data_IF_645360869981
#
_entry.id   IF_645360869981
#
_cell.length_a   1.000
_cell.length_b   1.000
_cell.length_c   1.000
_cell.angle_alpha   90.00
_cell.angle_beta   90.00
_cell.angle_gamma   90.00
#
_symmetry.space_group_name_H-M   'P 1'
#
loop_
_entity.id
_entity.type
_entity.pdbx_description
1 polymer ?
#
# COMPACT_ATOMS: atom_id res chain seq x y z
N UNK A 1 -14.75 -8.20 -25.97
CA UNK A 1 -13.61 -6.99 -25.16
C UNK A 1 -14.09 -6.75 -23.70
N UNK A 2 -13.75 -7.45 -22.65
CA UNK A 2 -14.13 -6.67 -21.55
C UNK A 2 -14.07 -5.67 -21.09
N UNK A 3 -15.15 -5.52 -20.10
CA UNK A 3 -15.22 -4.12 -19.67
C UNK A 3 -13.98 -3.77 -19.21
N UNK A 4 -13.20 -2.18 -19.24
CA UNK A 4 -11.85 -1.59 -19.40
C UNK A 4 -12.55 -0.29 -17.97
N UNK A 5 -12.01 -0.61 -16.87
CA UNK A 5 -12.36 0.44 -15.66
C UNK A 5 -11.37 0.95 -15.73
N UNK A 6 -11.87 2.39 -15.59
CA UNK A 6 -10.90 3.27 -15.15
C UNK A 6 -10.05 3.32 -14.20
N UNK A 7 -8.44 3.74 -13.62
CA UNK A 7 -7.95 3.37 -12.88
C UNK A 7 -7.24 4.31 -12.24
N UNK A 8 -7.56 4.79 -10.42
CA UNK A 8 -6.85 5.41 -10.00
C UNK A 8 -5.32 5.02 -9.20
N UNK A 9 -4.67 5.41 -9.10
CA UNK A 9 -2.87 5.03 -8.42
C UNK A 9 -2.84 6.20 -7.51
N UNK A 10 -2.72 5.68 -5.92
CA UNK A 10 -2.44 6.15 -4.80
C UNK A 10 -0.89 5.61 -4.13
N UNK A 11 -0.21 6.42 -4.37
CA UNK A 11 0.96 6.05 -3.73
C UNK A 11 1.00 6.78 -2.19
N UNK A 12 2.46 5.55 -1.57
CA UNK A 12 2.60 5.67 0.06
C UNK A 12 3.37 6.74 0.42
N UNK A 13 3.26 6.36 1.69
CA UNK A 13 3.91 7.88 2.61
C UNK A 13 5.37 8.15 2.30
N UNK A 14 5.61 9.31 2.46
CA UNK A 14 7.30 9.67 1.75
C UNK A 14 7.33 9.28 0.24
N UNK A 15 6.23 9.28 -0.53
CA UNK A 15 6.27 9.00 -1.82
C UNK A 15 6.21 9.92 -2.82
N UNK A 16 5.53 9.30 -3.73
CA UNK A 16 5.52 10.57 -5.22
C UNK A 16 4.95 9.68 -6.42
N UNK A 17 4.02 10.38 -7.41
CA UNK A 17 3.11 9.83 -8.38
C UNK A 17 3.82 8.79 -9.59
N UNK A 18 5.54 9.08 -9.36
CA UNK A 18 6.38 9.10 -10.26
C UNK A 18 6.21 7.62 -10.21
N UNK A 19 6.27 6.97 -9.59
CA UNK A 19 6.40 5.58 -8.54
C UNK A 19 5.72 4.47 -9.37
N UNK A 20 4.74 4.84 -9.61
CA UNK A 20 3.44 4.23 -11.24
C UNK A 20 4.68 4.04 -12.05
N UNK A 21 5.05 4.77 -12.68
CA UNK A 21 5.99 5.21 -13.74
C UNK A 21 5.77 3.77 -15.10
N UNK A 22 6.18 2.62 -14.53
CA UNK A 22 6.23 0.93 -14.84
C UNK A 22 4.37 0.67 -15.10
N UNK A 23 4.06 0.91 -14.33
CA UNK A 23 2.71 0.45 -14.27
C UNK A 23 2.36 1.47 -15.16
N UNK A 24 2.06 2.34 -15.26
CA UNK A 24 1.71 3.49 -16.53
C UNK A 24 1.33 3.12 -18.12
N UNK A 25 3.06 2.63 -17.44
CA UNK A 25 3.28 2.04 -19.96
C UNK A 25 2.28 0.77 -19.73
N UNK A 26 2.29 0.09 -19.06
CA UNK A 26 1.37 -1.07 -19.21
C UNK A 26 -0.55 -0.59 -19.44
N UNK A 27 -0.65 0.50 -18.39
CA UNK A 27 -2.20 0.49 -18.49
C UNK A 27 -2.53 1.35 -19.98
N UNK A 28 -1.08 1.67 -20.17
CA UNK A 28 -1.28 2.62 -21.90
C UNK A 28 -1.41 1.88 -23.02
N UNK A 29 -0.34 0.83 -22.80
CA UNK A 29 -0.70 -0.54 -24.02
C UNK A 29 -1.73 -1.08 -23.65
N UNK A 30 -2.13 -1.37 -22.39
CA UNK A 30 -3.95 -2.07 -22.97
C UNK A 30 -4.80 -1.04 -22.58
N UNK A 31 -4.37 0.46 -23.32
CA UNK A 31 -5.62 1.37 -23.54
C UNK A 31 -7.05 1.63 -22.07
N UNK A 32 -6.00 1.42 -20.98
CA UNK A 32 -6.96 1.66 -19.67
C UNK A 32 -6.70 2.89 -19.43
N UNK A 33 -7.73 3.84 -19.44
CA UNK A 33 -7.63 5.21 -18.43
C UNK A 33 -7.39 5.00 -16.94
N UNK A 34 -6.02 5.95 -16.55
CA UNK A 34 -5.49 6.29 -15.32
C UNK A 34 -5.75 8.03 -14.82
N UNK A 35 -5.55 8.15 -13.68
CA UNK A 35 -5.05 8.99 -13.07
C UNK A 35 -4.42 9.08 -11.67
N UNK A 36 -3.57 9.93 -11.64
CA UNK A 36 -2.70 9.37 -10.00
C UNK A 36 -3.30 10.76 -9.03
N UNK A 37 -3.53 10.13 -7.81
CA UNK A 37 -3.61 10.79 -7.07
C UNK A 37 -2.32 11.48 -5.96
N UNK A 38 -1.80 12.55 -6.01
CA UNK A 38 -0.72 13.49 -5.42
C UNK A 38 -0.94 14.28 -4.17
N UNK A 39 -0.32 13.48 -3.20
CA UNK A 39 -0.24 14.00 -2.32
C UNK A 39 1.13 14.25 -1.38
N UNK A 40 1.74 14.39 -2.25
CA UNK A 40 3.51 14.99 -1.66
C UNK A 40 3.30 16.53 -0.82
N UNK A 41 2.32 17.11 -1.42
CA UNK A 41 2.34 18.78 -0.79
C UNK A 41 1.39 18.75 0.39
N UNK A 42 1.09 17.38 0.79
CA UNK A 42 0.02 16.88 2.76
C UNK A 42 1.02 16.64 3.34
N UNK A 43 2.17 16.79 4.05
CA UNK A 43 3.31 15.79 4.38
C UNK A 43 2.93 16.59 6.03
N UNK A 44 2.58 17.20 6.62
CA UNK A 44 2.19 18.33 7.66
C UNK A 44 0.38 17.47 7.61
N UNK A 45 -0.47 16.93 7.12
CA UNK A 45 -1.57 16.20 6.80
C UNK A 45 -1.71 14.54 7.66
N UNK A 46 -2.66 14.58 8.46
CA UNK A 46 -3.17 13.19 9.37
C UNK A 46 -3.75 11.94 8.07
N UNK A 47 -3.95 11.33 7.85
CA UNK A 47 -4.77 10.26 7.26
C UNK A 47 -6.09 10.63 6.70
N UNK A 48 -6.92 11.20 7.57
CA UNK A 48 -8.09 11.29 7.28
C UNK A 48 -8.49 12.43 6.51
N UNK A 49 -7.51 13.84 6.79
CA UNK A 49 -7.33 14.86 5.90
C UNK A 49 -7.03 14.39 4.30
N UNK A 50 -5.75 13.72 4.16
CA UNK A 50 -5.66 13.35 2.85
C UNK A 50 -6.62 12.13 2.04
N UNK A 51 -7.43 11.51 3.11
CA UNK A 51 -8.54 11.01 2.27
C UNK A 51 -9.48 11.77 2.04
N UNK A 52 -9.88 13.18 2.71
CA UNK A 52 -10.80 14.07 1.92
C UNK A 52 -10.83 14.60 0.97
N UNK A 53 -8.85 14.72 0.96
CA UNK A 53 -8.45 15.45 -0.27
C UNK A 53 -8.90 14.48 -1.51
N UNK A 54 -8.58 13.03 -1.63
CA UNK A 54 -8.62 11.97 -2.34
C UNK A 54 -9.91 11.78 -3.05
N UNK A 55 -11.04 12.16 -1.61
CA UNK A 55 -12.77 11.97 -1.94
C UNK A 55 -12.54 13.50 -3.15
N UNK A 56 -12.21 14.51 -2.72
CA UNK A 56 -12.17 15.52 -3.59
C UNK A 56 -12.09 15.33 -5.41
N UNK A 57 -10.78 14.91 -5.34
CA UNK A 57 -10.01 14.23 -6.57
C UNK A 57 -10.49 13.32 -7.31
N UNK A 58 -10.88 12.33 -6.78
CA UNK A 58 -12.12 11.13 -7.00
C UNK A 58 -13.33 12.08 -7.99
N UNK A 59 -13.78 13.42 -7.42
CA UNK A 59 -15.11 13.88 -7.60
C UNK A 59 -14.85 14.16 -8.67
N UNK A 60 -13.51 15.28 -8.94
CA UNK A 60 -13.39 16.24 -9.84
C UNK A 60 -12.50 14.91 -11.22
N UNK A 61 -12.14 14.18 -11.19
CA UNK A 61 -11.33 13.18 -12.14
C UNK A 61 -12.95 12.57 -12.70
N UNK A 62 -13.72 12.46 -11.69
CA UNK A 62 -15.37 11.92 -12.38
C UNK A 62 -15.79 12.64 -13.34
N UNK A 63 -15.50 14.10 -12.79
CA UNK A 63 -16.62 14.89 -13.82
C UNK A 63 -15.42 15.34 -14.83
N UNK A 64 -14.17 15.61 -14.94
CA UNK A 64 -13.20 16.26 -16.22
C UNK A 64 -13.12 15.25 -17.12
N UNK A 65 -12.87 13.87 -16.57
CA UNK A 65 -12.86 12.84 -18.19
C UNK A 65 -13.94 11.82 -17.99
N UNK A 66 -15.39 12.33 -17.43
CA UNK A 66 -16.49 11.63 -17.72
C UNK A 66 -16.65 9.95 -17.04
N UNK A 67 -16.06 9.62 -15.98
CA UNK A 67 -16.10 8.50 -15.18
C UNK A 67 -17.22 8.15 -14.63
N UNK A 68 -18.17 7.65 -14.95
CA UNK A 68 -19.58 7.74 -14.48
C UNK A 68 -19.80 6.35 -13.94
N UNK A 69 -19.08 5.33 -14.13
CA UNK A 69 -19.03 3.83 -13.93
C UNK A 69 -18.30 3.60 -12.95
N UNK A 70 -17.82 2.33 -12.79
CA UNK A 70 -17.16 1.70 -11.79
C UNK A 70 -15.59 2.23 -12.10
N UNK A 71 -15.10 1.99 -11.20
CA UNK A 71 -13.38 2.94 -11.14
C UNK A 71 -12.65 1.09 -10.25
N UNK A 72 -11.15 1.04 -10.41
CA UNK A 72 -10.56 0.68 -10.09
C UNK A 72 -9.58 1.51 -9.38
N UNK A 73 -9.43 0.98 -7.83
CA UNK A 73 -7.99 1.83 -7.23
C UNK A 73 -6.64 0.76 -6.91
N UNK A 74 -5.61 1.52 -7.54
CA UNK A 74 -4.37 0.86 -6.76
C UNK A 74 -3.83 1.56 -6.22
N UNK A 75 -3.26 1.02 -4.94
CA UNK A 75 -2.41 1.50 -4.09
C UNK A 75 -1.00 1.48 -3.53
N UNK A 76 -0.31 1.81 -3.19
CA UNK A 76 1.17 1.27 -2.37
C UNK A 76 0.77 1.70 -0.81
N UNK A 77 1.49 1.03 -0.33
CA UNK A 77 1.36 1.01 1.21
C UNK A 77 0.44 1.84 2.21
N UNK A 78 0.88 2.74 2.88
CA UNK A 78 -0.38 3.97 3.12
C UNK A 78 -1.16 4.18 2.05
N UNK A 79 -1.02 4.48 1.13
CA UNK A 79 -2.22 5.01 -0.29
C UNK A 79 -3.35 3.66 0.30
N UNK A 80 -3.29 2.73 0.60
CA UNK A 80 -4.09 1.90 0.76
C UNK A 80 -4.85 2.46 1.94
N UNK A 81 -4.56 2.40 2.92
CA UNK A 81 -5.11 2.82 4.31
C UNK A 81 -5.77 4.48 3.96
N UNK A 82 -5.30 5.30 3.22
CA UNK A 82 -6.10 6.37 2.61
C UNK A 82 -7.43 6.54 1.97
N UNK A 83 -7.18 5.24 0.59
CA UNK A 83 -8.63 4.97 0.35
C UNK A 83 -9.34 4.26 0.80
N UNK A 84 -8.61 3.00 1.84
CA UNK A 84 -9.39 2.21 2.68
C UNK A 84 -10.75 3.39 3.70
N UNK A 85 -10.06 4.31 4.33
CA UNK A 85 -10.71 5.38 5.04
C UNK A 85 -11.69 6.22 4.32
N UNK A 86 -11.17 6.88 2.93
CA UNK A 86 -12.32 6.77 1.88
C UNK A 86 -13.41 6.26 2.44
N UNK A 87 -13.08 5.33 1.83
CA UNK A 87 -14.25 4.12 1.34
C UNK A 87 -15.03 3.42 2.22
N UNK A 88 -14.41 3.31 3.20
CA UNK A 88 -14.70 2.41 4.71
C UNK A 88 -15.40 3.04 5.81
N UNK A 89 -14.60 4.31 5.86
CA UNK A 89 -15.20 5.60 7.09
C UNK A 89 -16.14 6.69 6.65
N UNK A 90 -15.25 7.47 5.53
CA UNK A 90 -16.04 8.37 4.87
C UNK A 90 -17.19 8.22 4.56
N UNK A 91 -17.27 7.30 3.04
CA UNK A 91 -18.18 7.13 2.33
C UNK A 91 -19.32 5.88 3.11
N UNK A 92 -18.87 5.10 3.52
CA UNK A 92 -19.07 3.54 4.53
C UNK A 92 -19.93 3.40 3.96
N UNK A 93 -21.57 3.85 4.62
CA UNK A 93 -23.19 3.46 4.19
C UNK A 93 -23.16 4.05 3.06
N UNK A 94 -23.05 5.00 2.94
CA UNK A 94 -23.79 6.27 1.63
C UNK A 94 -22.96 5.39 0.14
N UNK A 95 -21.66 4.70 0.15
CA UNK A 95 -21.73 4.15 -1.13
C UNK A 95 -21.22 4.72 -2.49
N UNK A 96 -20.98 6.70 -2.36
CA UNK A 96 -21.20 7.22 -3.06
C UNK A 96 -20.12 7.14 -3.88
N UNK A 97 -19.19 6.41 -3.83
CA UNK A 97 -17.75 6.09 -5.11
C UNK A 97 -18.56 4.47 -5.21
N UNK A 98 -18.30 4.73 -6.59
CA UNK A 98 -18.65 3.22 -7.26
C UNK A 98 -17.09 2.91 -7.52
N UNK A 99 -16.93 2.08 -6.58
CA UNK A 99 -15.41 1.31 -6.78
C UNK A 99 -15.85 -0.52 -7.40
N UNK A 100 -14.87 -0.80 -8.34
CA UNK A 100 -14.73 -2.20 -8.36
C UNK A 100 -13.79 -2.74 -7.54
N UNK A 101 -12.70 -2.66 -7.23
CA UNK A 101 -11.55 -3.22 -6.74
C UNK A 101 -10.79 -2.30 -5.85
N UNK A 102 -10.14 -2.32 -4.96
CA UNK A 102 -8.68 -2.05 -4.39
C UNK A 102 -8.06 -2.68 -4.49
N UNK A 103 -6.78 -2.86 -5.03
CA UNK A 103 -5.53 -3.51 -5.29
C UNK A 103 -4.60 -2.78 -4.37
N UNK A 104 -4.27 -3.03 -2.79
CA UNK A 104 -3.63 -2.82 -2.26
C UNK A 104 -1.69 -3.78 -2.53
N UNK A 105 -1.09 -2.89 -2.62
CA UNK A 105 0.44 -3.51 -2.52
C UNK A 105 1.53 -2.96 -1.11
N UNK A 106 1.63 -4.07 -0.40
CA UNK A 106 2.37 -4.22 0.54
C UNK A 106 1.30 -3.00 2.05
N UNK A 107 0.47 -2.80 1.84
CA UNK A 107 -0.70 -1.70 2.61
C UNK A 107 -0.34 -2.61 4.28
N UNK A 108 -0.42 -1.48 4.70
CA UNK A 108 -0.02 -1.90 6.87
C UNK A 108 -2.00 -1.89 7.49
N UNK A 109 -2.65 -2.60 6.67
CA UNK A 109 -4.34 -2.48 6.80
C UNK A 109 -4.50 -2.21 8.01
N UNK A 110 -3.67 -3.37 8.93
CA UNK A 110 -3.79 -3.13 11.02
C UNK A 110 -2.69 -2.29 11.40
N UNK A 111 -2.30 -1.23 10.67
CA UNK A 111 -1.13 -0.40 11.30
C UNK A 111 0.04 -1.15 11.01
N UNK A 112 1.07 -0.19 11.00
CA UNK A 112 2.62 -0.52 10.57
C UNK A 112 3.60 -1.05 12.49
N UNK A 113 3.91 -1.86 12.58
CA UNK A 113 5.21 -2.03 13.92
C UNK A 113 6.41 -0.94 13.67
N UNK A 114 6.49 -0.76 11.78
CA UNK A 114 7.77 0.36 12.01
C UNK A 114 7.62 1.80 12.16
N UNK A 115 6.01 2.21 12.15
CA UNK A 115 5.72 3.31 12.69
C UNK A 115 5.73 3.44 14.17
N UNK A 116 5.24 2.19 14.81
CA UNK A 116 5.57 2.05 16.06
C UNK A 116 6.65 2.09 16.66
N UNK A 117 7.95 1.49 16.05
CA UNK A 117 9.28 1.50 16.47
C UNK A 117 9.53 2.90 16.20
N UNK A 118 9.33 3.42 15.31
CA UNK A 118 9.48 4.84 14.89
C UNK A 118 9.69 5.83 16.59
N UNK A 119 8.71 5.37 17.14
CA UNK A 119 8.42 6.08 18.43
C UNK A 119 8.90 5.71 19.23
N UNK A 120 9.70 4.23 19.54
CA UNK A 120 9.73 3.48 20.21
C UNK A 120 11.65 4.51 21.18
N UNK A 121 11.51 4.53 22.97
CA UNK A 121 12.07 5.41 23.11
C UNK A 121 13.49 4.89 23.14
N UNK A 122 13.95 3.83 23.62
CA UNK A 122 15.16 2.72 23.02
C UNK A 122 15.79 2.43 21.85
N UNK A 123 14.58 2.21 20.77
CA UNK A 123 15.18 1.72 19.52
C UNK A 123 14.53 2.75 18.53
N UNK A 124 13.99 3.74 18.43
CA UNK A 124 13.44 4.19 17.36
C UNK A 124 14.34 5.42 16.99
N UNK A 125 15.69 5.96 17.36
CA UNK A 125 16.59 6.35 16.56
C UNK A 125 17.36 5.46 16.45
N UNK A 126 17.68 4.76 16.57
CA UNK A 126 18.95 3.54 15.74
C UNK A 126 17.93 3.31 14.29
N UNK A 127 16.53 2.62 14.40
CA UNK A 127 15.60 2.64 12.89
C UNK A 127 15.55 3.50 11.88
N UNK A 128 15.17 4.94 12.82
CA UNK A 128 15.08 5.91 11.83
C UNK A 128 16.85 5.94 10.83
N UNK A 129 18.10 5.89 11.66
CA UNK A 129 19.04 6.34 11.58
C UNK A 129 19.44 4.91 10.42
N UNK A 130 18.85 4.33 10.74
CA UNK A 130 19.32 2.71 9.11
C UNK A 130 18.07 3.13 8.38
N UNK A 131 17.46 3.76 8.17
CA UNK A 131 16.49 4.12 7.23
C UNK A 131 16.43 5.35 6.59
N UNK A 132 17.08 6.13 6.97
CA UNK A 132 17.07 8.06 6.45
C UNK A 132 18.20 7.35 5.39
N UNK A 133 17.76 8.51 4.17
CA UNK A 133 18.57 8.13 2.95
C UNK A 133 17.65 6.42 2.20
N UNK A 134 17.32 6.29 2.48
CA UNK A 134 16.63 5.11 2.03
C UNK A 134 15.35 5.14 1.79
N UNK A 135 14.45 5.62 2.53
CA UNK A 135 12.99 6.14 2.33
C UNK A 135 12.84 6.98 3.60
N UNK A 136 13.22 7.28 4.34
CA UNK A 136 13.13 7.84 5.85
C UNK A 136 14.00 9.25 5.52
N UNK A 137 13.29 10.21 5.88
CA UNK A 137 13.65 12.23 5.51
C UNK A 137 15.01 12.30 6.19
N UNK A 138 16.25 12.76 6.03
CA UNK A 138 16.49 13.30 7.15
C UNK A 138 16.13 14.54 7.74
N UNK A 139 16.28 14.50 8.90
CA UNK A 139 15.89 15.19 10.25
C UNK A 139 14.19 15.02 10.55
N UNK A 140 13.69 13.44 10.29
CA UNK A 140 12.59 12.89 10.60
C UNK A 140 12.54 12.72 12.09
N UNK A 141 11.30 14.25 12.63
CA UNK A 141 11.00 13.40 13.40
C UNK A 141 9.44 12.70 13.55
N UNK A 142 8.98 11.52 14.18
CA UNK A 142 8.11 10.96 13.94
C UNK A 142 6.94 11.32 14.67
N UNK A 143 7.32 11.97 16.01
CA UNK A 143 6.27 12.51 16.67
C UNK A 143 5.22 13.26 15.78
N UNK A 144 6.17 14.63 15.11
CA UNK A 144 5.36 15.77 14.67
C UNK A 144 4.85 14.95 13.34
N UNK A 145 4.85 13.83 12.39
CA UNK A 145 4.43 13.41 11.32
C UNK A 145 3.51 12.60 11.62
N UNK A 146 2.23 13.66 10.87
CA UNK A 146 0.47 12.98 11.50
C UNK A 146 0.03 11.35 10.79
N UNK A 147 1.04 11.07 9.68
CA UNK A 147 0.64 9.81 8.75
C UNK A 147 1.02 9.03 9.59
N UNK A 148 2.80 9.14 9.77
CA UNK A 148 2.78 7.80 10.66
C UNK A 148 2.48 7.48 12.52
N UNK A 149 1.39 8.76 12.57
CA UNK A 149 0.79 8.56 14.05
C UNK A 149 -0.31 7.88 13.52
N UNK A 150 -0.75 8.04 12.92
CA UNK A 150 -2.26 7.51 12.25
C UNK A 150 -2.38 6.19 11.92
N UNK A 151 -0.74 5.27 10.89
CA UNK A 151 -0.96 3.97 10.83
C UNK A 151 -0.15 3.19 12.44
N UNK A 152 0.11 3.95 13.23
CA UNK A 152 0.58 3.14 14.10
C UNK A 152 -0.69 1.88 14.75
N UNK A 153 -0.42 0.61 14.98
CA UNK A 153 -1.56 -0.11 15.30
C UNK A 153 -2.39 0.39 16.12
N UNK A 154 -2.41 1.20 17.26
CA UNK A 154 -3.28 1.83 18.70
C UNK A 154 -4.05 2.95 17.77
N UNK A 155 -3.90 3.40 17.21
CA UNK A 155 -3.97 4.85 16.49
C UNK A 155 -5.61 4.91 16.50
N UNK A 156 -6.49 6.12 16.47
CA UNK A 156 -7.49 6.06 16.31
C UNK A 156 -8.01 5.54 14.78
N UNK A 157 -7.18 5.98 13.81
CA UNK A 157 -7.26 6.10 12.74
C UNK A 157 -7.42 4.08 12.41
N UNK A 158 -6.40 3.51 12.56
CA UNK A 158 -6.65 2.00 12.41
C UNK A 158 -7.68 1.28 13.32
N UNK A 159 -8.32 2.13 14.50
CA UNK A 159 -9.38 1.05 14.92
C UNK A 159 -10.31 1.80 14.18
N UNK A 160 -10.45 2.90 13.45
CA UNK A 160 -11.63 3.47 12.97
C UNK A 160 -11.90 2.48 11.48
N UNK A 161 -11.01 2.25 11.36
CA UNK A 161 -10.83 1.18 9.74
C UNK A 161 -10.92 -0.01 10.11
N UNK A 162 -10.51 -0.70 11.40
CA UNK A 162 -11.16 -2.40 11.73
C UNK A 162 -12.92 -2.21 12.12
N UNK A 163 -13.26 -1.28 12.76
CA UNK A 163 -14.67 -1.48 12.92
C UNK A 163 -15.30 -0.95 12.09
N UNK A 164 -15.02 0.09 10.93
CA UNK A 164 -16.08 0.25 9.95
C UNK A 164 -15.74 -0.90 8.90
N UNK A 165 -14.96 -2.28 8.75
CA UNK A 165 -15.10 -3.74 8.12
C UNK A 165 -15.03 -3.08 6.51
N UNK A 166 -15.14 -4.10 5.62
CA UNK A 166 -14.67 -3.93 4.56
C UNK A 166 -16.26 -3.72 3.80
N UNK A 167 -16.34 -3.14 2.78
CA UNK A 167 -17.47 -2.85 1.68
C UNK A 167 -18.10 -4.31 1.14
N UNK A 168 -18.84 -4.41 1.56
CA UNK A 168 -18.83 -6.04 0.41
C UNK A 168 -19.31 -5.76 -0.89
N UNK A 169 -19.54 -4.44 -1.64
CA UNK A 169 -19.69 -3.87 -2.87
C UNK A 169 -18.44 -3.69 -3.37
N UNK A 170 -16.90 -3.87 -2.63
CA UNK A 170 -15.54 -4.19 -3.34
C UNK A 170 -15.05 -5.16 -3.55
N UNK A 171 -14.26 -5.49 -4.16
CA UNK A 171 -13.21 -6.43 -4.27
C UNK A 171 -12.04 -6.07 -3.66
N UNK A 172 -11.67 -6.50 -2.76
CA UNK A 172 -10.00 -6.43 -2.01
C UNK A 172 -9.26 -7.61 -2.08
N UNK A 173 -8.21 -6.38 -3.09
CA UNK A 173 -7.14 -7.49 -3.23
C UNK A 173 -5.90 -7.15 -2.59
N UNK A 174 -4.74 -7.96 -1.79
CA UNK A 174 -3.85 -7.85 -1.35
C UNK A 174 -2.62 -8.14 -2.20
N UNK A 175 -1.34 -7.74 -2.08
CA UNK A 175 -0.32 -8.01 -3.32
C UNK A 175 0.81 -7.75 -2.16
N UNK A 176 1.49 -8.76 -1.51
CA UNK A 176 2.64 -8.72 -0.48
C UNK A 176 3.78 -9.57 -0.93
N UNK A 177 5.02 -9.59 -0.45
CA UNK A 177 6.39 -10.19 -1.13
C UNK A 177 6.49 -10.70 0.65
N UNK A 178 7.50 -11.77 0.03
CA UNK A 178 8.40 -12.32 1.39
C UNK A 178 9.64 -12.82 0.73
N UNK A 179 10.36 -13.09 1.80
CA UNK A 179 12.04 -13.72 1.71
C UNK A 179 12.47 -15.02 2.46
N UNK A 180 11.63 -15.90 1.69
CA UNK A 180 11.66 -17.33 3.03
C UNK A 180 13.19 -17.81 2.88
N UNK A 181 14.12 -17.64 1.87
CA UNK A 181 15.73 -18.03 1.86
C UNK A 181 16.43 -17.06 2.98
N UNK A 182 15.72 -16.09 3.24
CA UNK A 182 16.96 -15.24 4.21
C UNK A 182 18.11 -14.78 3.51
N UNK A 183 17.37 -13.53 2.50
CA UNK A 183 18.54 -13.42 1.74
C UNK A 183 18.89 -12.19 2.22
N UNK A 184 19.81 -11.47 2.28
CA UNK A 184 20.04 -10.10 3.43
C UNK A 184 20.17 -9.00 1.95
N UNK A 185 20.38 -9.05 1.10
CA UNK A 185 20.22 -8.04 0.03
C UNK A 185 18.75 -7.58 -0.62
N UNK A 186 17.70 -8.72 0.36
CA UNK A 186 16.36 -8.36 -0.31
C UNK A 186 16.09 -6.87 0.39
N UNK A 187 16.58 -6.57 1.65
CA UNK A 187 16.20 -5.00 2.45
C UNK A 187 17.66 -5.30 3.15
N UNK A 188 18.77 -4.53 3.04
CA UNK A 188 19.83 -4.41 3.35
C UNK A 188 19.88 -3.77 4.77
N UNK A 189 18.65 -2.66 5.23
CA UNK A 189 18.98 -1.85 5.91
C UNK A 189 18.28 -2.88 7.54
N UNK A 190 17.97 -4.19 7.13
CA UNK A 190 17.36 -5.26 8.17
C UNK A 190 18.11 -6.53 8.29
N UNK A 191 18.67 -6.43 7.42
CA UNK A 191 19.43 -7.91 7.07
C UNK A 191 18.87 -8.91 6.16
N UNK A 192 17.94 -8.78 5.16
CA UNK A 192 16.49 -8.69 5.33
C UNK A 192 15.50 -9.42 5.24
N UNK A 193 14.87 -9.03 6.55
CA UNK A 193 14.21 -9.13 7.55
C UNK A 193 13.16 -8.37 8.06
N UNK A 194 11.95 -8.58 8.39
CA UNK A 194 11.04 -7.36 8.44
C UNK A 194 10.71 -7.23 9.68
N UNK A 195 10.26 -6.08 10.10
CA UNK A 195 10.18 -6.20 11.94
C UNK A 195 8.60 -6.34 12.10
N UNK A 196 7.77 -6.57 13.08
CA UNK A 196 6.74 -7.09 13.65
C UNK A 196 6.08 -6.94 14.90
N UNK A 197 5.23 -6.71 15.38
CA UNK A 197 4.73 -6.66 16.60
C UNK A 197 4.02 -8.00 16.73
N UNK A 198 4.95 -8.92 17.81
CA UNK A 198 3.68 -9.99 18.11
C UNK A 198 2.68 -9.95 18.62
N UNK A 199 1.98 -11.43 18.99
CA UNK A 199 0.73 -10.97 19.92
C UNK A 199 1.01 -10.55 21.60
N UNK A 200 2.27 -11.40 22.07
CA UNK A 200 2.25 -10.62 23.28
C UNK A 200 3.19 -9.19 23.45
N UNK A 201 2.80 -8.61 22.54
CA UNK A 201 3.32 -7.11 22.38
C UNK A 201 4.95 -6.93 22.05
N UNK A 202 5.43 -7.83 21.94
CA UNK A 202 7.06 -7.74 21.53
C UNK A 202 7.35 -7.32 20.31
N UNK A 203 8.77 -6.74 20.00
CA UNK A 203 8.94 -6.95 18.72
C UNK A 203 9.92 -7.70 18.11
N UNK A 204 9.41 -8.34 17.28
CA UNK A 204 10.47 -9.23 16.42
C UNK A 204 10.85 -9.15 15.12
N UNK A 205 11.76 -9.83 14.23
CA UNK A 205 11.83 -9.68 12.87
C UNK A 205 10.93 -11.14 12.20
N UNK A 206 10.81 -11.01 10.95
CA UNK A 206 10.06 -12.01 10.25
C UNK A 206 10.59 -12.22 9.03
N UNK A 207 10.50 -13.15 7.90
CA UNK A 207 10.82 -13.15 6.95
C UNK A 207 9.55 -13.33 6.00
N UNK A 208 8.41 -13.27 7.05
CA UNK A 208 6.85 -13.11 5.96
C UNK A 208 6.67 -11.70 6.09
N UNK A 209 7.61 -10.88 5.00
CA UNK A 209 7.82 -9.22 4.93
C UNK A 209 7.83 -8.91 3.99
N UNK A 210 7.75 -7.54 3.54
CA UNK A 210 8.80 -6.97 2.08
C UNK A 210 9.39 -5.65 2.52
N UNK A 211 10.24 -6.24 4.16
CA UNK A 211 11.46 -5.50 4.61
C UNK A 211 10.72 -3.67 5.42
N UNK A 212 9.66 -3.40 5.20
CA UNK A 212 8.83 -2.55 6.07
C UNK A 212 7.41 -3.07 6.16
N UNK A 213 6.87 -3.96 6.04
CA UNK A 213 5.58 -4.51 6.81
C UNK A 213 5.35 -5.92 6.52
N UNK A 214 4.93 -6.29 7.80
CA UNK A 214 5.01 -7.75 7.46
C UNK A 214 3.52 -8.23 7.15
N UNK A 215 3.98 -9.81 6.68
CA UNK A 215 2.01 -10.14 6.27
C UNK A 215 0.76 -10.09 7.04
N UNK A 216 1.41 -10.15 8.52
CA UNK A 216 0.02 -9.81 9.80
C UNK A 216 -0.32 -8.58 9.49
N UNK A 217 0.41 -7.32 9.14
CA UNK A 217 -0.11 -6.13 8.96
C UNK A 217 -1.23 -5.81 7.92
N UNK A 218 -0.81 -6.59 6.77
CA UNK A 218 -1.50 -6.57 5.24
C UNK A 218 -3.11 -7.52 5.49
N UNK A 219 -2.95 -8.63 6.17
CA UNK A 219 -4.31 -9.20 6.39
C UNK A 219 -5.75 -8.38 6.02
N UNK A 220 -6.57 -9.09 5.53
CA UNK A 220 -7.96 -8.40 5.82
C UNK A 220 -8.68 -10.07 6.03
N UNK A 221 -9.87 -9.53 6.89
CA UNK A 221 -10.91 -10.44 7.16
C UNK A 221 -11.13 -11.16 5.89
N UNK A 222 -11.52 -12.25 5.84
CA UNK A 222 -11.62 -13.08 4.39
C UNK A 222 -11.14 -12.58 3.43
N UNK A 223 -9.95 -12.11 3.25
CA UNK A 223 -9.00 -12.01 2.37
C UNK A 223 -7.46 -12.47 1.87
N UNK A 224 -7.77 -13.15 1.43
CA UNK A 224 -6.07 -13.99 1.47
C UNK A 224 -5.65 -12.66 0.53
N UNK A 225 -4.16 -13.36 1.14
CA UNK A 225 -2.67 -12.60 0.29
C UNK A 225 -2.65 -13.18 -0.88
N UNK A 226 -1.77 -12.35 -2.17
CA UNK A 226 -0.65 -13.26 -3.03
C UNK A 226 -0.07 -12.91 -2.91
N UNK A 227 0.99 -13.73 -2.44
CA UNK A 227 2.66 -13.84 -1.78
C UNK A 227 3.03 -13.96 -3.12
N UNK A 228 4.44 -13.27 -3.43
CA UNK A 228 5.32 -13.13 -4.39
C UNK A 228 6.52 -13.31 -3.76
N UNK A 229 7.36 -14.26 -3.82
CA UNK A 229 8.50 -14.83 -3.17
C UNK A 229 10.03 -14.96 -3.49
N UNK A 230 10.85 -13.94 -2.83
CA UNK A 230 11.96 -13.44 -3.02
C UNK A 230 13.18 -14.34 -3.67
N UNK A 231 13.60 -15.33 -4.64
CA UNK A 231 14.81 -16.27 -4.46
C UNK A 231 15.77 -15.64 -5.09
N UNK A 232 17.10 -16.77 -4.24
CA UNK A 232 18.09 -16.97 -4.75
C UNK A 232 18.47 -17.25 -6.22
N UNK A 233 18.12 -17.63 -6.70
CA UNK A 233 18.11 -18.72 -8.09
C UNK A 233 17.76 -17.65 -9.04
N UNK A 234 18.98 -17.08 -9.32
CA UNK A 234 18.84 -16.05 -10.65
C UNK A 234 18.50 -17.06 -11.91
N UNK A 235 16.72 -17.02 -11.99
CA UNK A 235 16.81 -17.16 -13.43
C UNK A 235 16.56 -16.13 -14.25
N UNK A 236 16.84 -16.16 -15.43
CA UNK A 236 16.96 -14.75 -16.39
C UNK A 236 16.03 -13.93 -16.61
N UNK A 237 14.80 -14.02 -15.90
CA UNK A 237 13.32 -13.57 -16.01
C UNK A 237 12.99 -13.21 -14.83
N UNK A 238 13.74 -13.81 -13.80
CA UNK A 238 13.06 -13.38 -12.15
C UNK A 238 13.73 -11.77 -11.67
N UNK A 239 13.14 -11.06 -11.55
CA UNK A 239 13.69 -9.81 -10.18
C UNK A 239 14.73 -10.25 -9.59
N UNK A 240 15.63 -9.25 -9.68
CA UNK A 240 16.89 -9.29 -8.58
C UNK A 240 15.87 -9.41 -6.83
N UNK A 241 16.47 -10.06 -6.31
CA UNK A 241 15.54 -10.13 -4.51
C UNK A 241 15.49 -8.55 -3.66
N UNK A 242 16.26 -7.66 -4.34
CA UNK A 242 15.47 -6.27 -3.83
C UNK A 242 14.76 -5.94 -4.33
N UNK A 243 14.13 -5.97 -5.47
CA UNK A 243 13.17 -5.79 -6.42
C UNK A 243 11.51 -6.36 -5.87
N UNK A 244 11.60 -7.32 -5.04
CA UNK A 244 10.44 -7.23 -3.86
C UNK A 244 10.50 -7.06 -2.64
N UNK A 245 11.17 -6.26 -2.36
CA UNK A 245 11.15 -4.78 -1.36
C UNK A 245 9.98 -4.39 -1.42
N UNK A 246 9.32 -3.70 -0.34
CA UNK A 246 8.60 -2.91 -0.19
C UNK A 246 8.91 -1.68 -1.11
N UNK A 247 9.88 -0.88 -1.20
CA UNK A 247 10.29 0.24 -2.02
C UNK A 247 9.99 0.25 -3.37
N UNK A 248 10.26 -0.94 -3.58
CA UNK A 248 10.10 -1.21 -5.46
C UNK A 248 8.81 -2.28 -6.08
N UNK A 249 7.57 -2.73 -4.37
CA UNK A 249 6.94 -3.23 -5.57
C UNK A 249 5.93 -2.64 -6.34
N UNK A 250 5.95 -1.14 -6.34
CA UNK A 250 4.99 -0.55 -7.42
C UNK A 250 6.40 -0.55 -9.17
N UNK A 251 7.02 -0.85 -8.54
CA UNK A 251 8.07 -1.25 -9.82
C UNK A 251 8.74 -2.47 -10.26
N UNK A 252 8.38 -3.80 -9.71
CA UNK A 252 8.49 -5.17 -9.50
C UNK A 252 7.60 -5.52 -10.98
N UNK A 253 8.26 -6.05 -11.76
CA UNK A 253 7.31 -6.85 -13.14
C UNK A 253 6.68 -7.64 -12.46
N UNK A 254 6.65 -8.76 -11.53
CA UNK A 254 5.99 -9.58 -11.73
C UNK A 254 4.39 -8.79 -10.76
N UNK A 255 5.04 -7.95 -9.78
CA UNK A 255 3.34 -7.31 -9.13
C UNK A 255 2.61 -6.52 -10.10
N UNK A 256 3.57 -5.61 -11.03
CA UNK A 256 2.86 -5.18 -12.04
C UNK A 256 2.44 -6.10 -12.97
N UNK A 257 2.39 -7.28 -13.04
CA UNK A 257 1.95 -8.58 -14.22
C UNK A 257 0.77 -8.85 -13.16
N UNK A 258 0.79 -8.90 -11.70
CA UNK A 258 -0.49 -9.36 -11.00
C UNK A 258 -1.71 -8.74 -11.13
N UNK A 259 -0.97 -7.36 -11.13
CA UNK A 259 -1.96 -5.96 -10.99
C UNK A 259 -2.91 -6.13 -12.43
N UNK A 260 -2.15 -6.03 -13.78
CA UNK A 260 -2.57 -6.08 -14.83
C UNK A 260 -3.55 -7.33 -15.21
N UNK A 261 -3.28 -8.29 -14.53
CA UNK A 261 -4.01 -9.58 -14.92
C UNK A 261 -5.47 -9.07 -13.79
N UNK A 262 -5.23 -8.43 -12.66
CA UNK A 262 -6.79 -7.98 -12.05
C UNK A 262 -7.95 -7.23 -12.60
N UNK A 263 -6.81 -6.16 -13.29
CA UNK A 263 -7.24 -4.89 -14.06
C UNK A 263 -8.30 -5.59 -15.12
N UNK A 264 -7.84 -6.62 -15.62
CA UNK A 264 -8.21 -7.30 -16.93
C UNK A 264 -9.02 -8.38 -16.66
N UNK A 265 -9.44 -8.50 -15.58
CA UNK A 265 -9.82 -9.94 -15.10
C UNK A 265 -11.27 -9.36 -15.53
N UNK A 266 -12.54 -10.28 -16.13
CA UNK A 266 -13.69 -9.85 -16.12
C UNK A 266 -14.79 -9.94 -14.53
N UNK A 267 -15.21 -9.07 -14.42
CA UNK A 267 -16.21 -9.56 -13.15
C UNK A 267 -16.48 -10.87 -13.27
N UNK A 268 -16.73 -11.53 -12.12
CA UNK A 268 -17.07 -13.01 -11.60
C UNK A 268 -18.26 -12.25 -11.67
N UNK A 269 -19.73 -12.70 -12.00
CA UNK A 269 -20.87 -12.62 -12.03
C UNK A 269 -21.27 -13.36 -10.89
N UNK A 270 -21.39 -12.80 -9.44
CA UNK A 270 -22.13 -13.32 -8.67
C UNK A 270 -23.66 -13.92 -8.38
#
# INVERSE_FOLDING_TARGET
>A
MGDRYPVLLVHGWNSHPGVWKKLVIRLDEEEIHYRRFDHTGMRDRGLPEISLALDEYLKKVRHECGWSGLVDIVCHSMGTCIARYLLEVTDGEARTHAVRQLIGLGPPNNGSALAELFNDPERGEAIINRLTGVFVPEGFDPSSDLMVQDVRPGSPVIRSLRSAGLRPDITYRVIVTTNPEDIPGFFPSFGGKTWEISGDGQYRTTLSGDGVVAHQESVLPGISLDVLSASREQEEHLPSPDQYCHIHLPKNPLVIDLVMQYLTSPMRRT
#
